data_IF_438489410696
#
_entry.id   IF_438489410696
#
_cell.length_a   1.000
_cell.length_b   1.000
_cell.length_c   1.000
_cell.angle_alpha   90.00
_cell.angle_beta   90.00
_cell.angle_gamma   90.00
#
_symmetry.space_group_name_H-M   'P 1'
#
loop_
_entity.id
_entity.type
_entity.pdbx_description
1 polymer ?
#
# COMPACT_ATOMS: atom_id res chain seq x y z
N UNK A 1 -25.93 13.19 13.52
CA UNK A 1 -25.24 14.58 12.77
C UNK A 1 -24.43 14.99 13.33
N UNK A 2 -25.03 16.21 14.11
CA UNK A 2 -24.20 17.34 14.82
C UNK A 2 -22.77 17.23 15.49
N UNK A 3 -22.88 15.91 16.38
CA UNK A 3 -21.89 15.38 16.99
C UNK A 3 -20.27 15.43 16.54
N UNK A 4 -20.40 14.73 15.27
CA UNK A 4 -19.28 14.04 14.62
C UNK A 4 -18.62 15.30 13.73
N UNK A 5 -19.34 16.64 13.22
CA UNK A 5 -18.61 17.65 12.97
C UNK A 5 -18.21 18.54 13.68
N UNK A 6 -18.32 18.42 15.11
CA UNK A 6 -18.11 19.48 15.99
C UNK A 6 -16.47 18.88 16.71
N UNK A 7 -16.40 17.73 16.38
CA UNK A 7 -15.57 17.10 16.74
C UNK A 7 -14.05 17.09 15.66
N UNK A 8 -14.62 17.36 14.60
CA UNK A 8 -13.23 17.05 13.62
C UNK A 8 -12.92 19.00 13.71
N UNK A 9 -14.34 19.48 13.84
CA UNK A 9 -13.56 21.18 13.78
C UNK A 9 -12.59 21.32 15.01
N UNK A 10 -13.30 21.19 16.14
CA UNK A 10 -12.00 21.05 16.81
C UNK A 10 -10.63 20.32 16.95
N UNK A 11 -10.08 19.40 16.00
CA UNK A 11 -9.06 18.68 15.58
C UNK A 11 -8.49 19.30 14.79
N UNK A 12 -8.65 20.38 13.80
CA UNK A 12 -8.34 21.29 12.98
C UNK A 12 -8.14 22.21 13.41
N UNK A 13 -8.70 23.11 14.22
CA UNK A 13 -8.32 24.46 15.12
C UNK A 13 -7.16 23.52 15.80
N UNK A 14 -7.07 22.90 16.37
CA UNK A 14 -5.43 22.35 17.04
C UNK A 14 -4.07 22.48 16.49
N UNK A 15 -4.65 21.85 15.32
CA UNK A 15 -3.78 21.68 13.72
C UNK A 15 -2.89 22.83 13.47
N UNK A 16 -3.93 24.38 13.64
CA UNK A 16 -4.11 25.53 12.85
C UNK A 16 -3.09 26.36 13.39
N UNK A 17 -3.27 26.39 15.26
CA UNK A 17 -2.71 27.44 15.93
C UNK A 17 -1.03 26.80 16.41
N UNK A 18 -0.67 25.51 15.66
CA UNK A 18 0.30 25.33 15.77
C UNK A 18 1.57 25.32 14.30
N UNK A 19 1.42 25.71 13.43
CA UNK A 19 1.92 26.44 12.45
C UNK A 19 2.69 27.73 12.15
N UNK A 20 3.57 28.02 12.10
CA UNK A 20 4.09 29.13 11.62
C UNK A 20 3.52 29.56 9.86
N UNK A 21 2.61 30.03 9.62
CA UNK A 21 2.16 30.70 8.74
C UNK A 21 3.24 31.19 7.44
N UNK A 22 3.56 29.88 6.79
CA UNK A 22 4.43 30.28 5.80
C UNK A 22 3.04 29.90 4.55
N UNK A 23 3.21 30.96 3.72
CA UNK A 23 2.04 30.96 2.40
C UNK A 23 1.52 31.73 1.94
N UNK A 24 2.06 32.86 2.33
CA UNK A 24 0.84 33.98 1.29
C UNK A 24 1.19 34.17 0.04
N UNK A 25 0.20 34.53 -0.98
CA UNK A 25 0.20 34.60 -2.06
C UNK A 25 2.21 34.58 -2.86
N UNK A 26 2.42 34.33 -4.08
CA UNK A 26 3.39 34.32 -4.82
C UNK A 26 3.47 35.60 -5.86
N UNK A 27 4.44 36.80 -5.97
CA UNK A 27 4.99 37.49 -6.36
C UNK A 27 6.14 37.36 -6.36
N UNK A 28 6.68 36.80 -8.50
CA UNK A 28 7.90 36.73 -8.34
C UNK A 28 8.86 38.37 -8.64
N UNK A 29 9.73 38.55 -7.52
CA UNK A 29 10.83 39.86 -7.64
C UNK A 29 12.01 39.68 -7.67
N UNK A 30 13.13 40.02 -8.37
CA UNK A 30 14.54 39.59 -7.86
C UNK A 30 15.36 40.36 -6.56
N UNK A 31 16.38 40.25 -5.77
CA UNK A 31 17.58 40.10 -4.83
C UNK A 31 17.58 41.37 -4.08
N UNK A 32 18.62 41.31 -3.20
CA UNK A 32 19.21 42.18 -2.43
C UNK A 32 18.71 42.77 -1.00
N UNK A 33 19.59 42.61 0.30
CA UNK A 33 20.03 42.78 1.02
C UNK A 33 19.06 42.31 2.72
N UNK A 34 19.45 42.25 3.44
CA UNK A 34 20.17 42.65 5.03
C UNK A 34 19.04 43.30 5.80
N UNK A 35 18.60 42.36 6.74
CA UNK A 35 19.41 43.00 8.24
C UNK A 35 18.12 42.88 9.45
N UNK A 36 18.74 41.61 10.84
CA UNK A 36 18.56 42.03 12.01
C UNK A 36 17.24 41.96 12.55
N UNK A 37 17.26 41.15 13.57
CA UNK A 37 16.91 41.10 14.98
C UNK A 37 15.99 40.81 15.70
N UNK A 38 16.33 40.03 16.89
CA UNK A 38 15.19 39.83 18.11
C UNK A 38 13.88 39.20 18.55
N UNK A 39 13.90 38.42 19.11
CA UNK A 39 12.62 37.56 20.29
C UNK A 39 12.77 38.08 21.46
N UNK A 40 12.34 37.56 22.22
CA UNK A 40 11.17 36.88 22.72
C UNK A 40 10.42 37.95 23.77
N UNK A 41 9.20 36.75 24.22
CA UNK A 41 8.61 36.51 25.56
C UNK A 41 7.13 35.57 25.75
N UNK A 42 7.33 33.97 26.37
CA UNK A 42 7.09 33.93 27.74
C UNK A 42 5.53 34.21 28.21
N UNK A 43 4.76 33.92 28.75
CA UNK A 43 4.57 32.63 29.72
C UNK A 43 3.34 32.04 30.12
N UNK A 44 3.22 31.14 30.59
CA UNK A 44 2.52 29.70 31.56
C UNK A 44 1.39 29.64 32.55
N UNK A 45 0.59 28.94 32.13
CA UNK A 45 -0.04 28.25 33.72
C UNK A 45 -1.24 28.56 34.12
N UNK A 46 -2.40 27.92 34.81
CA UNK A 46 -1.80 26.63 35.42
C UNK A 46 -3.35 26.97 36.29
N UNK A 47 -4.48 25.67 35.51
CA UNK A 47 -4.94 24.40 36.76
C UNK A 47 -5.73 24.70 37.76
N UNK A 48 -6.00 23.25 38.47
CA UNK A 48 -7.29 23.22 39.31
C UNK A 48 -9.32 23.23 38.86
N UNK A 49 -10.03 22.50 39.41
CA UNK A 49 -10.05 21.16 40.31
C UNK A 49 -11.41 20.85 40.79
N UNK A 50 -12.13 19.65 41.06
CA UNK A 50 -13.12 19.36 42.25
C UNK A 50 -14.42 18.90 42.21
N UNK A 51 -14.55 17.90 42.43
CA UNK A 51 -15.82 17.22 43.41
C UNK A 51 -16.65 16.33 42.67
N UNK A 52 -16.80 15.31 43.43
CA UNK A 52 -17.89 13.98 43.28
C UNK A 52 -18.76 14.71 44.07
N UNK A 53 -20.16 13.46 44.45
CA UNK A 53 -20.21 12.04 44.49
C UNK A 53 -21.20 10.92 44.41
N UNK A 54 -20.90 9.90 43.81
CA UNK A 54 -21.69 8.74 43.87
C UNK A 54 -23.21 8.96 44.24
N UNK A 55 -24.22 7.97 43.58
CA UNK A 55 -25.36 7.06 43.58
C UNK A 55 -25.00 5.39 43.69
N UNK A 56 -25.14 4.91 44.42
CA UNK A 56 -25.40 2.96 44.33
C UNK A 56 -26.72 2.57 43.77
N UNK A 57 -26.82 1.00 43.63
CA UNK A 57 -27.93 0.17 43.51
C UNK A 57 -28.77 0.36 42.24
N UNK A 58 -28.81 -0.82 41.82
CA UNK A 58 -30.35 -1.90 41.96
C UNK A 58 -29.70 -3.46 40.81
N UNK A 59 -29.64 -4.52 41.96
CA UNK A 59 -29.75 -5.94 41.56
C UNK A 59 -30.46 -6.27 40.93
N UNK A 60 -30.53 -6.94 39.64
CA UNK A 60 -31.51 -7.61 39.45
C UNK A 60 -31.43 -8.87 38.20
N UNK A 61 -32.27 -10.35 38.75
CA UNK A 61 -31.44 -11.66 38.32
C UNK A 61 -31.36 -11.77 36.95
N UNK A 62 -30.82 -12.86 36.51
CA UNK A 62 -29.92 -13.81 35.59
C UNK A 62 -31.81 -14.42 34.72
N UNK A 63 -31.55 -14.09 33.06
CA UNK A 63 -32.93 -14.85 32.98
C UNK A 63 -31.96 -15.53 31.60
N UNK A 64 -31.38 -16.56 31.72
CA UNK A 64 -30.65 -17.11 30.20
C UNK A 64 -31.91 -17.60 29.03
N UNK A 65 -31.62 -17.07 27.83
CA UNK A 65 -32.55 -17.44 27.06
C UNK A 65 -31.28 -18.22 25.96
N UNK A 66 -31.15 -19.06 25.92
CA UNK A 66 -30.78 -20.04 24.48
C UNK A 66 -31.50 -19.90 22.94
N UNK A 67 -31.10 -18.51 22.70
CA UNK A 67 -31.63 -18.25 21.11
C UNK A 67 -30.52 -18.95 19.87
N UNK A 68 -30.95 -19.94 19.86
CA UNK A 68 -30.04 -20.47 18.11
C UNK A 68 -29.86 -19.21 17.51
N UNK A 69 -29.00 -18.42 17.12
CA UNK A 69 -28.64 -17.40 15.69
C UNK A 69 -28.97 -17.67 14.32
N UNK A 70 -30.07 -17.16 14.05
CA UNK A 70 -30.08 -17.69 12.95
C UNK A 70 -29.15 -17.17 11.92
N UNK A 71 -28.85 -17.57 10.74
CA UNK A 71 -27.80 -16.82 9.52
C UNK A 71 -28.40 -15.70 9.60
N UNK A 72 -27.07 -14.72 9.62
CA UNK A 72 -27.08 -13.20 9.20
C UNK A 72 -27.16 -13.43 7.81
N UNK A 73 -28.17 -13.42 6.90
CA UNK A 73 -28.31 -12.94 5.89
C UNK A 73 -27.54 -12.03 5.08
N UNK A 74 -26.45 -12.36 3.85
CA UNK A 74 -25.82 -11.33 3.70
C UNK A 74 -26.60 -10.25 2.99
N UNK A 75 -26.98 -9.22 2.83
CA UNK A 75 -27.81 -8.49 2.16
C UNK A 75 -26.53 -7.87 0.94
N UNK A 76 -27.55 -8.40 -0.24
CA UNK A 76 -26.92 -7.83 -1.97
C UNK A 76 -26.92 -6.47 -1.59
N UNK A 77 -25.57 -6.45 -1.93
CA UNK A 77 -25.23 -4.28 -2.54
C UNK A 77 -26.15 -3.66 -2.97
N UNK A 78 -26.30 -3.07 -3.06
CA UNK A 78 -27.15 -2.17 -3.31
C UNK A 78 -26.44 -1.23 -4.72
N UNK A 79 -27.31 -1.46 -6.11
CA UNK A 79 -26.57 -1.85 -7.16
C UNK A 79 -25.86 -0.73 -7.61
N UNK A 80 -24.22 -0.94 -8.08
CA UNK A 80 -23.20 -0.12 -7.91
C UNK A 80 -23.85 1.40 -8.71
N UNK A 81 -23.98 2.22 -7.74
CA UNK A 81 -23.52 3.78 -8.12
C UNK A 81 -22.16 3.45 -8.67
N UNK A 82 -21.97 3.84 -9.67
CA UNK A 82 -20.57 4.49 -10.45
C UNK A 82 -19.46 4.83 -9.40
N UNK A 83 -18.60 4.02 -9.09
CA UNK A 83 -17.79 4.00 -8.03
C UNK A 83 -16.66 4.66 -8.44
N UNK A 84 -16.63 5.16 -9.78
CA UNK A 84 -15.41 5.69 -10.80
C UNK A 84 -14.92 6.98 -10.49
N UNK A 85 -15.95 7.78 -9.79
CA UNK A 85 -15.54 9.49 -9.82
C UNK A 85 -14.25 9.55 -9.18
N UNK A 86 -14.51 8.79 -7.90
CA UNK A 86 -13.10 9.56 -6.53
C UNK A 86 -12.31 7.80 -6.34
N UNK A 87 -12.72 7.03 -6.76
CA UNK A 87 -11.36 6.18 -7.00
C UNK A 87 -10.64 5.89 -7.68
N UNK A 88 -10.65 6.28 -8.95
CA UNK A 88 -9.32 6.74 -10.01
C UNK A 88 -8.49 7.89 -9.65
N UNK A 89 -9.13 8.64 -8.82
CA UNK A 89 -8.11 10.12 -8.39
C UNK A 89 -7.64 9.16 -7.38
N UNK A 90 -7.59 8.71 -6.45
CA UNK A 90 -7.37 8.36 -5.30
C UNK A 90 -6.36 7.22 -5.76
N UNK A 91 -6.45 6.37 -6.67
CA UNK A 91 -5.85 5.38 -6.78
C UNK A 91 -4.18 6.11 -7.43
N UNK A 92 -4.76 7.22 -8.52
CA UNK A 92 -3.67 7.82 -9.38
C UNK A 92 -3.35 8.96 -8.29
N UNK A 93 -3.84 9.19 -6.99
CA UNK A 93 -2.64 9.76 -6.26
C UNK A 93 -1.69 9.02 -5.69
N UNK A 94 -2.39 7.66 -5.30
CA UNK A 94 -1.75 7.10 -4.69
C UNK A 94 -0.35 6.30 -5.37
N UNK A 95 -0.30 6.44 -6.63
CA UNK A 95 0.71 6.08 -7.61
C UNK A 95 1.64 7.71 -7.97
N UNK A 96 1.44 8.06 -8.01
CA UNK A 96 1.38 9.64 -7.94
C UNK A 96 3.31 9.58 -7.00
N UNK A 97 2.61 9.67 -5.84
CA UNK A 97 3.09 9.55 -4.70
C UNK A 97 4.02 8.20 -4.38
N UNK A 98 4.16 7.27 -4.67
CA UNK A 98 4.53 6.07 -5.37
C UNK A 98 5.90 6.72 -6.01
N UNK A 99 5.28 6.97 -6.99
CA UNK A 99 6.59 7.13 -8.21
C UNK A 99 7.32 8.06 -7.62
N UNK A 100 7.40 9.15 -7.40
CA UNK A 100 7.63 10.62 -6.52
C UNK A 100 8.76 10.16 -5.71
N UNK A 101 8.81 8.60 -5.01
CA UNK A 101 9.35 8.88 -4.39
C UNK A 101 10.53 7.52 -4.57
N UNK A 102 10.34 6.56 -5.59
CA UNK A 102 10.91 5.32 -5.95
C UNK A 102 11.06 5.70 -7.63
N UNK A 103 12.47 6.14 -7.89
CA UNK A 103 13.31 6.58 -9.10
C UNK A 103 13.35 5.08 -9.96
N UNK A 104 13.45 4.20 -9.36
CA UNK A 104 13.79 3.31 -10.02
C UNK A 104 12.06 2.43 -10.39
N UNK A 105 11.39 2.56 -9.78
CA UNK A 105 10.00 1.86 -10.28
C UNK A 105 9.66 2.96 -11.13
N UNK A 106 9.96 4.67 -10.99
CA UNK A 106 9.84 5.52 -12.51
C UNK A 106 10.01 5.10 -13.78
N UNK A 107 11.59 5.03 -13.42
CA UNK A 107 12.24 4.50 -14.66
C UNK A 107 11.60 3.05 -15.11
N UNK A 108 11.16 1.94 -14.52
CA UNK A 108 10.46 0.83 -15.07
C UNK A 108 9.34 1.05 -15.69
N UNK A 109 9.00 1.91 -15.18
CA UNK A 109 7.20 2.29 -15.65
C UNK A 109 7.46 2.73 -17.20
N UNK A 110 8.11 3.91 -17.27
CA UNK A 110 8.41 4.80 -18.49
C UNK A 110 9.36 4.08 -19.47
N UNK A 111 9.94 3.13 -19.20
CA UNK A 111 10.47 2.15 -20.30
C UNK A 111 9.69 1.04 -20.99
N UNK A 112 8.68 0.59 -19.96
CA UNK A 112 7.68 -0.10 -20.51
C UNK A 112 6.84 0.86 -21.09
N UNK A 113 6.13 1.82 -20.96
CA UNK A 113 5.47 2.77 -21.08
C UNK A 113 5.78 3.43 -22.86
N UNK A 114 7.12 3.52 -22.72
CA UNK A 114 7.80 3.64 -24.50
C UNK A 114 8.16 2.60 -25.20
N UNK A 115 7.81 1.36 -24.80
CA UNK A 115 8.46 0.31 -25.54
C UNK A 115 6.62 -0.23 -26.07
N UNK A 116 5.80 0.35 -25.56
CA UNK A 116 4.74 0.21 -25.61
C UNK A 116 3.90 1.21 -26.30
N UNK A 117 4.67 2.23 -26.94
CA UNK A 117 4.02 3.44 -27.84
C UNK A 117 3.29 4.42 -27.34
N UNK A 118 3.49 4.60 -25.87
CA UNK A 118 3.21 5.57 -25.12
C UNK A 118 2.08 5.78 -23.96
N UNK A 119 1.64 4.37 -24.47
CA UNK A 119 0.05 3.46 -24.03
C UNK A 119 0.22 3.92 -22.49
N UNK A 120 -0.88 4.12 -21.53
CA UNK A 120 -1.06 3.85 -20.94
C UNK A 120 -0.55 2.66 -19.40
N UNK A 121 -0.42 2.47 -18.47
CA UNK A 121 0.78 1.16 -18.26
C UNK A 121 -0.90 0.80 -17.01
N UNK A 122 -1.70 0.06 -17.84
CA UNK A 122 -2.59 -0.96 -16.98
C UNK A 122 -1.67 -1.72 -15.69
N UNK A 123 -2.10 -1.31 -14.63
CA UNK A 123 -1.63 -1.98 -13.26
C UNK A 123 -2.34 -2.89 -12.77
N UNK A 124 -1.77 -4.48 -12.54
CA UNK A 124 -2.06 -5.86 -12.22
C UNK A 124 -2.70 -5.60 -10.61
N UNK A 125 -1.78 -5.02 -9.92
CA UNK A 125 -2.42 -5.51 -8.72
C UNK A 125 -1.51 -3.66 -7.72
N UNK A 126 -1.99 -3.56 -6.77
CA UNK A 126 -1.15 -2.58 -5.51
C UNK A 126 -1.05 -3.33 -3.98
N UNK A 127 -0.26 -2.91 -3.50
CA UNK A 127 0.21 -3.69 -2.61
C UNK A 127 0.42 -3.10 -1.25
N UNK A 128 0.23 -3.11 0.20
CA UNK A 128 0.17 -2.96 1.12
C UNK A 128 0.85 -3.61 1.92
N UNK A 129 1.67 -3.07 3.16
CA UNK A 129 2.38 -3.08 4.65
C UNK A 129 1.55 -2.56 5.89
N UNK A 130 1.01 -3.62 6.86
CA UNK A 130 0.57 -2.53 7.77
C UNK A 130 0.46 -4.21 9.19
N UNK A 131 0.51 -3.38 10.53
CA UNK A 131 0.54 -4.05 11.63
C UNK A 131 -0.23 -4.34 12.53
N UNK A 132 -0.38 -5.87 12.54
CA UNK A 132 -2.02 -6.55 12.93
C UNK A 132 -1.94 -6.11 14.58
N UNK A 133 -1.66 -5.10 14.75
CA UNK A 133 -1.76 -4.35 16.29
C UNK A 133 -2.62 -3.36 16.15
N UNK A 134 -4.12 -3.09 17.47
CA UNK A 134 -4.58 -1.42 18.17
C UNK A 134 -5.19 -1.26 16.39
N UNK A 135 -6.03 -1.97 15.70
CA UNK A 135 -6.46 -1.62 15.11
C UNK A 135 -5.90 -0.99 13.11
N UNK A 136 -4.37 -1.23 13.18
CA UNK A 136 -3.52 -0.85 12.51
C UNK A 136 -3.22 -1.89 10.82
N UNK A 137 -3.71 -2.65 10.95
CA UNK A 137 -4.24 -4.26 10.72
C UNK A 137 -4.65 -4.03 8.79
N UNK A 138 -5.18 -5.02 8.38
CA UNK A 138 -5.31 -4.83 6.98
C UNK A 138 -6.92 -4.13 7.08
N UNK A 139 -7.97 -4.74 8.19
CA UNK A 139 -9.01 -3.70 8.08
C UNK A 139 -8.58 -2.06 7.99
N UNK A 140 -7.91 -1.87 8.58
CA UNK A 140 -7.54 -0.16 8.84
C UNK A 140 -7.90 0.66 7.18
N UNK A 141 -7.30 -0.26 6.24
CA UNK A 141 -7.31 -0.15 5.28
C UNK A 141 -7.63 -0.66 3.78
N UNK A 142 -8.16 -1.18 4.09
CA UNK A 142 -9.02 -2.52 3.31
C UNK A 142 -10.67 -1.85 3.55
N UNK A 143 -11.09 -0.71 4.22
CA UNK A 143 -12.39 -0.67 4.80
C UNK A 143 -12.48 0.62 3.36
N UNK A 144 -11.62 1.29 3.00
CA UNK A 144 -11.37 2.04 2.17
C UNK A 144 -12.29 1.88 0.93
N UNK A 145 -11.06 0.28 0.07
CA UNK A 145 -11.55 -0.26 -1.09
C UNK A 145 -13.01 -1.13 -1.35
N UNK A 146 -13.40 -1.62 0.12
CA UNK A 146 -14.31 -2.18 0.48
C UNK A 146 -15.81 -1.27 -0.06
N UNK A 147 -15.64 0.14 0.61
CA UNK A 147 -16.72 1.07 0.28
C UNK A 147 -16.44 1.49 -0.95
N UNK A 148 -15.87 1.41 -2.14
CA UNK A 148 -15.39 1.67 -2.81
C UNK A 148 -15.94 0.04 -3.78
N UNK A 149 -16.50 -0.74 -3.26
CA UNK A 149 -16.92 -1.82 -4.14
C UNK A 149 -16.19 -3.41 -3.96
N UNK A 150 -14.94 -2.96 -3.98
CA UNK A 150 -13.83 -4.06 -3.46
C UNK A 150 -14.30 -5.10 -3.12
N UNK A 151 -14.49 -6.24 -3.52
CA UNK A 151 -14.58 -7.35 -3.00
C UNK A 151 -13.39 -8.42 -2.09
N UNK A 152 -13.22 -8.36 -0.97
CA UNK A 152 -12.47 -9.39 -0.11
C UNK A 152 -12.53 -10.85 -0.64
N UNK A 153 -11.50 -11.10 -0.77
CA UNK A 153 -11.04 -12.62 -1.64
C UNK A 153 -9.76 -13.38 -0.18
N UNK A 154 -9.43 -14.39 -1.33
CA UNK A 154 -8.41 -15.67 -0.09
C UNK A 154 -7.73 -15.21 0.66
N UNK A 155 -7.65 -15.90 2.13
CA UNK A 155 -6.32 -15.25 2.74
C UNK A 155 -4.64 -16.21 2.47
N UNK A 156 -4.29 -15.35 2.55
CA UNK A 156 -2.69 -15.72 2.28
C UNK A 156 -2.40 -15.74 3.65
N UNK A 157 -1.21 -16.82 4.23
CA UNK A 157 -0.36 -16.95 5.14
C UNK A 157 0.58 -17.10 4.76
N UNK A 158 1.96 -16.62 5.64
CA UNK A 158 3.11 -16.92 5.53
C UNK A 158 4.18 -17.27 6.93
N UNK A 159 4.33 -18.33 7.06
CA UNK A 159 4.13 -18.99 8.43
C UNK A 159 5.96 -18.65 9.38
N UNK A 160 6.34 -18.71 8.67
CA UNK A 160 8.02 -18.00 8.64
C UNK A 160 8.00 -16.84 8.89
N UNK A 161 7.88 -16.11 8.00
CA UNK A 161 7.58 -14.83 7.91
C UNK A 161 6.53 -13.39 9.05
N UNK A 162 5.57 -14.83 9.56
CA UNK A 162 5.03 -14.02 10.59
C UNK A 162 3.71 -13.64 9.91
N UNK A 163 3.07 -13.65 9.13
CA UNK A 163 2.02 -12.64 8.15
C UNK A 163 1.16 -13.51 7.71
N UNK A 164 0.00 -12.43 7.37
CA UNK A 164 -1.02 -12.86 6.82
C UNK A 164 -1.39 -12.07 5.72
N UNK A 165 -2.26 -12.37 4.77
CA UNK A 165 -2.54 -11.26 3.90
C UNK A 165 -3.84 -11.68 3.20
N UNK A 166 -4.64 -10.41 2.77
CA UNK A 166 -5.88 -10.90 2.33
C UNK A 166 -5.85 -9.99 0.81
N UNK A 167 -5.83 -10.35 -0.53
CA UNK A 167 -6.57 -9.36 -1.78
C UNK A 167 -8.10 -9.44 -1.90
N UNK A 168 -7.88 -8.17 -2.85
CA UNK A 168 -9.57 -7.78 -2.96
C UNK A 168 -9.72 -7.47 -4.26
N UNK A 169 -10.34 -7.97 -5.10
CA UNK A 169 -10.59 -7.38 -6.16
C UNK A 169 -11.42 -6.38 -6.76
N UNK A 170 -11.40 -5.74 -8.29
CA UNK A 170 -12.14 -4.49 -8.31
C UNK A 170 -13.65 -5.00 -8.76
N UNK A 171 -14.40 -4.15 -8.64
CA UNK A 171 -15.73 -4.66 -9.33
C UNK A 171 -15.76 -4.63 -10.48
N UNK A 172 -16.37 -5.32 -11.02
CA UNK A 172 -16.63 -6.03 -11.58
C UNK A 172 -17.15 -5.43 -13.00
N UNK A 173 -17.87 -4.28 -13.59
CA UNK A 173 -18.19 -3.12 -14.43
C UNK A 173 -16.49 -2.62 -14.70
N UNK A 174 -15.45 -2.57 -13.31
CA UNK A 174 -14.48 -1.73 -13.70
C UNK A 174 -13.25 -2.78 -14.75
N UNK A 175 -13.33 -4.05 -14.76
CA UNK A 175 -12.85 -5.24 -15.37
C UNK A 175 -12.51 -4.86 -17.46
N UNK A 176 -14.49 -4.23 -17.61
CA UNK A 176 -14.64 -3.91 -19.04
C UNK A 176 -14.22 -2.19 -19.26
N UNK A 177 -13.47 -2.18 -20.33
CA UNK A 177 -12.96 -1.10 -20.16
C UNK A 177 -13.56 -0.05 -20.55
N UNK A 178 -14.86 0.04 -20.68
CA UNK A 178 -15.78 0.96 -21.64
C UNK A 178 -15.65 2.79 -21.33
N UNK A 179 -14.83 2.87 -20.30
CA UNK A 179 -14.66 4.70 -20.21
C UNK A 179 -13.07 5.26 -20.87
N UNK A 180 -13.00 6.39 -21.22
CA UNK A 180 -12.00 6.61 -21.87
C UNK A 180 -11.36 6.80 -20.61
N UNK A 181 -9.74 7.09 -20.65
CA UNK A 181 -8.88 7.12 -20.01
C UNK A 181 -8.48 8.73 -19.85
N UNK A 182 -9.54 9.31 -18.96
CA UNK A 182 -9.01 10.94 -19.10
C UNK A 182 -7.89 10.96 -17.49
N UNK A 183 -6.60 10.86 -18.17
CA UNK A 183 -6.17 11.07 -16.50
C UNK A 183 -4.45 10.37 -17.74
N UNK A 184 -4.67 9.44 -18.66
CA UNK A 184 -3.78 8.92 -19.15
C UNK A 184 -2.55 8.01 -17.72
N UNK A 185 -3.15 7.27 -16.79
CA UNK A 185 -2.81 7.04 -15.45
C UNK A 185 -2.70 5.47 -15.52
N UNK A 186 -3.26 4.34 -16.50
CA UNK A 186 -3.51 3.28 -17.19
C UNK A 186 -4.56 2.30 -15.88
N UNK A 187 -5.63 3.40 -15.40
CA UNK A 187 -6.66 3.25 -14.25
C UNK A 187 -7.48 2.59 -15.02
N UNK A 188 -8.16 2.67 -16.31
CA UNK A 188 -9.24 2.43 -17.12
C UNK A 188 -9.78 0.75 -16.37
N UNK A 189 -8.69 -0.25 -16.24
CA UNK A 189 -9.18 -1.31 -15.65
C UNK A 189 -8.44 -1.21 -14.17
N UNK A 190 -9.03 -1.59 -12.96
CA UNK A 190 -8.90 -1.16 -11.65
C UNK A 190 -7.99 -2.38 -11.31
N UNK A 191 -7.01 -1.79 -10.38
CA UNK A 191 -6.11 -2.88 -10.15
C UNK A 191 -6.61 -3.91 -8.66
N UNK A 192 -6.21 -4.92 -8.90
CA UNK A 192 -6.52 -5.90 -7.61
C UNK A 192 -5.70 -5.15 -6.58
N UNK A 193 -5.73 -5.03 -5.23
CA UNK A 193 -5.13 -4.87 -4.42
C UNK A 193 -5.16 -6.00 -3.36
N UNK A 194 -3.43 -6.18 -2.86
CA UNK A 194 -2.73 -7.31 -1.77
C UNK A 194 -2.56 -6.75 -0.89
N UNK A 195 -3.26 -6.78 0.63
CA UNK A 195 -2.87 -6.16 1.88
C UNK A 195 -2.35 -7.40 3.14
N UNK A 196 -1.26 -6.78 3.39
CA UNK A 196 -0.84 -7.96 4.18
C UNK A 196 -0.79 -7.14 5.63
N UNK A 197 -0.64 -8.03 6.51
CA UNK A 197 -0.41 -7.44 7.89
C UNK A 197 0.80 -8.41 8.77
N UNK A 198 1.82 -8.25 9.51
CA UNK A 198 2.27 -8.16 10.53
C UNK A 198 1.58 -9.46 11.56
N UNK A 199 1.80 -10.56 12.03
CA UNK A 199 1.14 -11.42 12.77
C UNK A 199 1.49 -10.60 14.87
N UNK A 200 1.84 -9.33 14.95
CA UNK A 200 2.36 -8.89 16.17
C UNK A 200 2.85 -9.65 17.02
N UNK A 201 1.15 -10.81 17.60
CA UNK A 201 2.00 -11.41 18.76
C UNK A 201 2.41 -12.17 18.81
N UNK A 202 2.97 -12.73 17.46
CA UNK A 202 3.74 -13.84 17.18
C UNK A 202 4.89 -13.68 17.38
N UNK A 203 5.18 -11.51 17.88
CA UNK A 203 7.16 -10.62 18.04
C UNK A 203 7.37 -11.44 19.14
N UNK A 204 8.48 -11.18 19.06
CA UNK A 204 9.31 -11.22 20.61
C UNK A 204 8.37 -10.03 21.44
N UNK A 205 9.00 -9.92 22.75
CA UNK A 205 8.01 -8.98 23.64
C UNK A 205 8.60 -7.76 23.29
N UNK A 206 9.61 -7.74 23.26
CA UNK A 206 10.32 -6.15 22.61
C UNK A 206 10.26 -5.99 21.42
N UNK A 207 9.65 -6.43 20.41
CA UNK A 207 9.19 -6.40 19.26
C UNK A 207 7.81 -5.72 19.13
N UNK A 208 6.91 -6.59 20.41
CA UNK A 208 5.31 -6.07 20.44
C UNK A 208 5.82 -4.81 21.00
N UNK A 209 6.46 -4.45 22.02
CA UNK A 209 6.31 -3.28 22.87
C UNK A 209 6.69 -2.20 22.05
N UNK A 210 7.94 -2.30 20.98
CA UNK A 210 8.52 -1.44 20.20
C UNK A 210 7.12 -0.59 19.23
N UNK A 211 6.59 -2.16 18.68
CA UNK A 211 5.13 -1.49 17.46
C UNK A 211 3.84 -0.99 18.37
N UNK A 212 3.70 -1.64 19.38
CA UNK A 212 2.94 -0.97 20.84
C UNK A 212 2.72 0.09 20.46
N UNK A 213 4.26 0.60 21.12
CA UNK A 213 4.32 2.03 21.01
C UNK A 213 4.28 3.22 20.54
N UNK A 214 4.06 2.57 18.89
CA UNK A 214 3.82 3.66 17.73
C UNK A 214 3.10 3.27 17.48
N UNK A 215 1.75 2.72 17.34
CA UNK A 215 0.38 1.94 16.94
C UNK A 215 -0.71 2.41 18.09
N UNK A 216 -0.25 2.63 19.51
CA UNK A 216 -1.52 2.58 20.24
C UNK A 216 -2.27 3.87 20.33
N UNK A 217 -1.34 4.88 19.92
CA UNK A 217 -2.05 6.37 19.80
C UNK A 217 -3.17 6.21 19.04
N UNK A 218 -3.62 5.88 18.10
CA UNK A 218 -4.87 5.27 17.57
C UNK A 218 -5.46 4.06 17.96
N UNK A 219 -6.08 3.55 19.25
CA UNK A 219 -6.58 2.43 19.41
C UNK A 219 -8.12 2.48 19.23
N UNK A 220 -8.74 2.24 17.98
CA UNK A 220 -8.40 1.66 16.88
C UNK A 220 -7.86 3.17 15.90
N UNK A 221 -7.20 2.72 15.00
CA UNK A 221 -6.85 3.43 13.76
C UNK A 221 -8.09 3.92 13.00
N UNK A 222 -8.65 5.24 12.85
CA UNK A 222 -9.88 5.19 11.68
C UNK A 222 -9.37 4.87 10.50
N UNK A 223 -10.02 4.47 9.48
CA UNK A 223 -9.87 4.09 8.34
C UNK A 223 -9.06 5.50 7.19
N UNK A 224 -9.92 6.54 7.52
CA UNK A 224 -9.81 7.55 7.08
C UNK A 224 -8.27 8.12 7.24
N UNK A 225 -7.71 7.55 8.53
CA UNK A 225 -6.02 8.62 8.52
C UNK A 225 -5.22 7.31 7.54
N UNK A 226 -5.58 6.11 7.44
CA UNK A 226 -4.98 5.03 6.71
C UNK A 226 -4.72 5.33 5.54
N UNK A 227 -6.05 5.80 4.76
CA UNK A 227 -6.42 5.94 3.81
C UNK A 227 -5.55 7.73 3.17
N UNK A 228 -5.43 8.96 4.10
CA UNK A 228 -4.07 10.10 4.19
C UNK A 228 -3.32 9.39 3.59
N UNK A 229 -2.82 8.78 4.91
CA UNK A 229 -1.43 8.24 4.91
C UNK A 229 -0.58 7.41 4.10
N UNK A 230 -1.92 6.72 3.22
CA UNK A 230 -0.94 6.22 2.28
C UNK A 230 -0.61 6.79 1.18
N UNK A 231 -1.88 8.31 0.63
CA UNK A 231 -1.79 8.95 -0.39
C UNK A 231 -0.44 9.71 -0.25
N UNK A 232 -0.37 10.41 0.91
CA UNK A 232 0.47 11.79 1.04
C UNK A 232 2.21 10.84 1.59
N UNK A 233 1.99 9.35 1.74
CA UNK A 233 3.50 8.51 1.94
C UNK A 233 3.70 9.11 3.51
N UNK A 234 3.22 9.21 4.16
CA UNK A 234 3.62 9.74 5.73
C UNK A 234 3.53 9.15 6.77
N UNK A 235 3.72 9.16 7.59
CA UNK A 235 3.75 8.22 8.74
C UNK A 235 2.31 8.71 9.43
N UNK A 236 1.59 8.01 10.75
CA UNK A 236 0.52 8.22 11.02
C UNK A 236 0.62 8.20 12.20
N UNK A 237 1.65 7.97 12.71
CA UNK A 237 2.23 7.82 14.01
C UNK A 237 3.91 8.78 14.50
N UNK A 238 3.89 9.10 15.82
CA UNK A 238 4.88 9.69 15.75
C UNK A 238 6.26 8.93 15.19
N UNK A 239 7.46 9.96 14.37
CA UNK A 239 8.49 9.63 14.10
C UNK A 239 9.53 8.65 14.55
N UNK A 240 9.80 7.28 14.37
CA UNK A 240 10.47 6.22 15.11
C UNK A 240 11.93 6.97 15.82
N UNK A 241 12.47 6.35 16.31
CA UNK A 241 13.97 6.21 16.77
C UNK A 241 15.07 5.70 15.91
N UNK A 242 16.32 5.42 15.91
CA UNK A 242 16.79 4.35 14.81
C UNK A 242 16.98 3.53 15.48
N UNK A 243 17.08 3.38 17.33
CA UNK A 243 16.65 2.27 18.08
C UNK A 243 15.90 1.07 17.61
N UNK A 244 14.67 1.72 17.50
CA UNK A 244 13.28 1.41 17.62
C UNK A 244 13.49 0.63 15.65
N UNK A 245 13.55 1.28 15.39
CA UNK A 245 13.90 0.50 13.78
C UNK A 245 15.11 -0.50 13.65
N UNK A 246 16.11 -0.60 14.24
CA UNK A 246 16.89 -1.50 14.43
C UNK A 246 16.39 -2.66 14.99
N UNK A 247 15.83 -2.35 16.44
CA UNK A 247 15.17 -3.57 17.08
C UNK A 247 14.55 -4.22 16.12
N UNK A 248 13.67 -3.55 15.39
CA UNK A 248 12.60 -4.02 14.84
C UNK A 248 13.27 -5.00 13.45
N UNK A 249 14.27 -4.35 13.04
CA UNK A 249 15.09 -4.70 12.04
C UNK A 249 16.12 -6.34 12.06
N UNK A 250 16.51 -6.39 13.52
CA UNK A 250 16.77 -7.28 13.92
C UNK A 250 15.89 -8.71 14.05
N UNK A 251 14.72 -8.13 14.04
CA UNK A 251 13.70 -9.41 13.88
C UNK A 251 12.71 -10.02 12.89
N UNK A 252 12.55 -8.58 12.08
CA UNK A 252 11.82 -8.40 10.75
C UNK A 252 11.69 -7.51 9.95
N UNK A 253 12.22 -7.37 9.14
CA UNK A 253 12.92 -6.41 7.62
C UNK A 253 11.36 -5.87 7.48
N UNK A 254 9.99 -7.05 7.41
CA UNK A 254 8.29 -6.50 7.34
C UNK A 254 8.27 -5.50 8.49
N UNK A 255 8.54 -5.98 9.38
CA UNK A 255 8.33 -4.80 10.43
C UNK A 255 8.85 -3.44 10.61
N UNK A 256 10.37 -3.51 10.27
CA UNK A 256 11.44 -2.12 10.08
C UNK A 256 10.49 -1.30 8.78
N UNK A 257 10.86 -2.24 7.53
CA UNK A 257 9.86 -1.54 6.45
C UNK A 257 8.66 -0.74 7.22
N UNK A 258 8.21 -1.37 8.18
CA UNK A 258 6.67 -0.47 7.91
C UNK A 258 6.35 -0.02 8.75
N UNK A 259 7.30 0.57 9.76
CA UNK A 259 7.46 1.17 10.76
C UNK A 259 7.66 2.79 9.80
N UNK A 260 8.45 2.50 9.22
CA UNK A 260 9.25 4.30 8.27
C UNK A 260 8.92 4.33 7.44
N UNK A 261 7.87 3.38 6.46
CA UNK A 261 6.68 3.95 5.78
C UNK A 261 5.36 3.45 5.59
N UNK A 262 4.62 3.23 6.37
CA UNK A 262 3.26 2.91 7.20
C UNK A 262 2.39 2.68 5.84
N UNK A 263 1.47 2.83 5.64
CA UNK A 263 0.78 2.78 4.06
C UNK A 263 0.81 3.35 3.22
N UNK A 264 2.24 3.71 3.03
CA UNK A 264 2.84 3.90 1.87
C UNK A 264 2.61 2.52 0.89
N UNK A 265 1.86 3.13 -0.57
CA UNK A 265 2.21 1.63 -1.72
C UNK A 265 3.38 1.00 -1.51
N UNK A 266 3.26 -0.12 -1.40
CA UNK A 266 4.71 -1.28 -1.47
C UNK A 266 4.70 -1.48 -2.66
N UNK A 267 4.20 -1.65 -3.34
CA UNK A 267 4.69 -1.90 -4.88
C UNK A 267 3.46 -1.44 -5.77
N UNK A 268 3.76 -1.29 -6.60
CA UNK A 268 2.38 -1.34 -7.81
C UNK A 268 3.41 -2.22 -9.37
N UNK A 269 2.05 -2.84 -9.78
CA UNK A 269 2.54 -4.13 -10.89
C UNK A 269 1.78 -3.79 -12.11
N UNK A 270 3.00 -3.96 -12.93
CA UNK A 270 2.77 -4.15 -14.40
C UNK A 270 2.44 -5.20 -15.11
N UNK A 271 1.24 -4.96 -15.27
CA UNK A 271 0.21 -6.45 -16.11
C UNK A 271 0.85 -6.13 -17.74
N UNK A 272 1.70 -7.33 -17.83
CA UNK A 272 2.73 -7.44 -19.12
C UNK A 272 1.77 -8.01 -20.45
N UNK A 273 0.58 -8.60 -19.86
CA UNK A 273 -0.68 -9.38 -20.94
C UNK A 273 -0.83 -8.21 -21.37
N UNK A 274 -1.01 -7.15 -20.82
CA UNK A 274 -1.49 -5.68 -21.33
C UNK A 274 -1.18 -4.93 -22.00
N UNK A 275 0.51 -4.99 -23.00
CA UNK A 275 1.00 -4.54 -23.15
C UNK A 275 0.66 -4.72 -25.02
N UNK A 276 0.88 -4.11 -26.13
CA UNK A 276 0.74 -4.78 -27.35
C UNK A 276 1.27 -5.91 -27.99
N UNK A 277 0.53 -6.79 -28.42
CA UNK A 277 1.10 -8.22 -28.52
C UNK A 277 2.35 -8.59 -29.63
N UNK A 278 3.15 -7.47 -29.83
CA UNK A 278 4.14 -7.57 -30.27
C UNK A 278 5.67 -7.14 -29.62
N UNK A 279 5.20 -6.21 -28.70
CA UNK A 279 5.98 -5.63 -27.79
C UNK A 279 7.28 -6.57 -27.20
N UNK A 280 7.30 -7.63 -26.47
CA UNK A 280 8.08 -8.55 -25.49
C UNK A 280 7.33 -9.86 -26.33
N UNK A 281 6.81 -9.89 -27.32
CA UNK A 281 6.80 -11.46 -28.11
C UNK A 281 8.12 -12.10 -28.13
N UNK A 282 7.31 -13.33 -27.68
CA UNK A 282 8.57 -14.36 -28.36
C UNK A 282 9.50 -14.52 -29.94
N UNK A 283 10.23 -14.44 -30.30
CA UNK A 283 10.69 -15.26 -31.22
C UNK A 283 9.43 -16.26 -31.88
N UNK A 284 9.03 -16.66 -33.01
CA UNK A 284 8.32 -17.98 -33.75
C UNK A 284 9.16 -19.27 -33.55
N UNK A 285 8.45 -19.64 -32.35
CA UNK A 285 9.01 -21.48 -31.97
C UNK A 285 10.24 -21.39 -31.35
N UNK A 286 10.60 -20.09 -30.81
CA UNK A 286 10.98 -19.90 -29.20
C UNK A 286 10.48 -20.36 -28.13
N UNK A 287 11.10 -21.11 -26.67
CA UNK A 287 10.27 -21.33 -25.73
C UNK A 287 10.56 -20.22 -24.50
N UNK A 288 9.33 -19.37 -23.89
CA UNK A 288 9.03 -18.67 -23.08
C UNK A 288 7.94 -17.90 -23.25
N UNK A 289 7.82 -16.68 -22.38
CA UNK A 289 6.59 -15.62 -22.18
C UNK A 289 7.21 -14.19 -22.31
N UNK A 290 6.41 -13.72 -22.57
CA UNK A 290 6.59 -12.19 -22.48
C UNK A 290 7.00 -11.70 -21.78
N UNK A 291 6.81 -11.98 -20.44
CA UNK A 291 7.82 -11.36 -19.06
C UNK A 291 8.99 -11.61 -19.44
N UNK A 292 10.07 -12.96 -19.75
CA UNK A 292 11.11 -13.08 -20.44
C UNK A 292 11.87 -12.15 -20.61
N UNK A 293 11.13 -11.54 -21.82
CA UNK A 293 11.35 -10.79 -23.20
C UNK A 293 11.50 -9.26 -22.03
N UNK A 294 10.37 -9.09 -21.43
CA UNK A 294 10.51 -8.04 -20.72
C UNK A 294 11.46 -7.91 -20.03
N UNK A 295 11.91 -9.02 -19.04
CA UNK A 295 12.88 -8.79 -18.03
C UNK A 295 14.49 -8.45 -18.58
N UNK A 296 14.66 -8.73 -19.53
CA UNK A 296 15.68 -9.10 -20.50
C UNK A 296 15.69 -7.32 -21.27
N UNK A 297 14.93 -7.17 -21.32
CA UNK A 297 14.96 -5.65 -21.81
C UNK A 297 15.26 -4.38 -20.76
N UNK A 298 14.54 -4.80 -19.85
CA UNK A 298 14.43 -4.18 -18.48
C UNK A 298 16.26 -3.98 -17.70
N UNK A 299 16.80 -5.10 -17.72
CA UNK A 299 18.61 -5.48 -17.79
C UNK A 299 19.50 -4.68 -18.24
N UNK A 300 18.65 -4.98 -19.25
CA UNK A 300 19.93 -4.22 -20.76
C UNK A 300 19.57 -2.62 -20.72
N UNK A 301 18.48 -1.82 -19.90
CA UNK A 301 18.44 -0.82 -19.95
C UNK A 301 18.85 -0.41 -18.32
N UNK A 302 19.71 -1.43 -17.86
CA UNK A 302 20.24 -1.24 -16.11
C UNK A 302 18.96 -1.13 -14.73
N UNK A 303 17.73 -1.69 -15.09
CA UNK A 303 17.11 -2.58 -13.97
C UNK A 303 17.70 -3.36 -13.74
N UNK A 304 18.13 -3.66 -11.90
CA UNK A 304 18.28 -4.00 -11.33
C UNK A 304 17.00 -5.36 -10.98
N UNK A 305 16.90 -6.49 -11.47
CA UNK A 305 15.57 -7.68 -10.60
C UNK A 305 16.27 -8.04 -9.94
N UNK A 306 14.72 -8.38 -8.83
CA UNK A 306 15.15 -9.37 -7.27
C UNK A 306 15.38 -10.63 -7.95
N UNK A 307 16.58 -11.14 -7.50
CA UNK A 307 16.88 -12.44 -7.28
C UNK A 307 16.74 -13.63 -6.91
N UNK A 308 16.27 -13.38 -5.66
CA UNK A 308 15.77 -14.61 -4.74
C UNK A 308 15.21 -15.95 -5.17
N UNK A 309 15.63 -17.02 -5.48
CA UNK A 309 15.03 -18.09 -6.02
C UNK A 309 15.27 -18.13 -7.36
N UNK A 310 14.68 -16.97 -8.10
CA UNK A 310 14.96 -16.65 -9.52
C UNK A 310 14.53 -15.75 -9.86
N UNK A 311 14.84 -14.71 -11.17
CA UNK A 311 14.19 -13.44 -10.96
C UNK A 311 12.83 -13.84 -11.69
N UNK A 312 12.82 -14.59 -12.51
CA UNK A 312 10.99 -14.80 -12.92
C UNK A 312 10.84 -15.96 -11.70
N UNK A 313 9.54 -15.58 -10.73
CA UNK A 313 8.89 -16.82 -10.12
C UNK A 313 7.53 -17.03 -10.64
N UNK A 314 7.31 -18.39 -11.07
CA UNK A 314 6.20 -18.83 -11.60
C UNK A 314 5.41 -19.87 -10.18
N UNK A 315 4.03 -19.42 -10.34
CA UNK A 315 3.33 -20.19 -9.57
C UNK A 315 3.44 -21.74 -9.94
N UNK A 316 2.61 -22.82 -9.37
CA UNK A 316 2.60 -24.23 -9.21
C UNK A 316 2.40 -24.87 -10.65
N UNK A 317 1.41 -23.86 -11.28
CA UNK A 317 0.23 -24.34 -12.03
C UNK A 317 0.53 -23.42 -13.44
N UNK A 318 1.91 -23.03 -13.22
CA UNK A 318 2.54 -22.43 -14.73
C UNK A 318 1.88 -20.86 -14.96
N UNK A 319 0.39 -20.66 -14.22
CA UNK A 319 0.05 -19.39 -15.08
C UNK A 319 0.00 -18.06 -14.14
N UNK A 320 0.76 -17.92 -13.31
CA UNK A 320 0.90 -16.81 -12.60
C UNK A 320 2.51 -16.61 -12.66
N UNK A 321 3.29 -15.95 -13.93
CA UNK A 321 4.57 -15.27 -13.70
C UNK A 321 4.74 -14.19 -12.90
N UNK A 322 6.23 -14.04 -12.65
CA UNK A 322 5.69 -12.68 -11.50
C UNK A 322 7.86 -12.31 -11.77
N UNK A 323 7.90 -10.75 -11.60
CA UNK A 323 9.28 -10.45 -11.27
C UNK A 323 9.39 -8.96 -10.96
N UNK A 324 10.23 -8.52 -10.19
CA UNK A 324 10.14 -7.46 -9.56
C UNK A 324 11.47 -6.29 -9.50
N UNK A 325 11.43 -5.50 -9.74
CA UNK A 325 12.94 -4.53 -9.03
C UNK A 325 13.52 -4.79 -7.53
N UNK A 326 14.67 -4.91 -7.47
CA UNK A 326 15.20 -4.37 -6.24
C UNK A 326 14.96 -3.12 -5.91
N UNK A 327 14.15 -2.67 -4.71
CA UNK A 327 13.73 -1.41 -3.90
C UNK A 327 14.68 -0.79 -3.86
N UNK A 328 14.35 0.55 -4.15
CA UNK A 328 14.74 1.69 -3.82
C UNK A 328 15.54 1.91 -2.24
N UNK A 329 16.69 3.12 -1.79
CA UNK A 329 16.45 3.32 -0.15
C UNK A 329 16.51 4.61 -0.63
N UNK A 330 16.22 5.16 0.67
CA UNK A 330 16.27 6.40 1.33
C UNK A 330 16.79 6.83 2.05
N UNK A 331 17.44 7.85 2.37
CA UNK A 331 17.66 8.66 4.08
C UNK A 331 16.68 8.68 4.36
N UNK A 332 16.75 8.55 5.82
CA UNK A 332 14.96 8.44 7.13
C UNK A 332 15.97 9.08 8.40
N UNK A 333 15.43 10.70 8.31
CA UNK A 333 15.67 11.33 9.81
C UNK A 333 14.80 10.79 11.18
N UNK A 334 15.91 10.20 11.76
CA UNK A 334 15.17 9.65 13.16
C UNK A 334 14.76 10.51 13.65
N UNK A 335 13.69 9.87 14.95
CA UNK A 335 13.70 11.72 16.20
C UNK A 335 14.37 11.44 17.17
N UNK A 336 15.60 10.75 17.23
CA UNK A 336 16.96 11.33 18.22
C UNK A 336 17.95 11.39 16.92
N UNK A 337 17.78 12.39 15.86
CA UNK A 337 18.87 12.68 15.28
C UNK A 337 19.55 11.75 14.52
N UNK A 338 19.40 10.70 14.27
CA UNK A 338 20.13 9.67 13.26
C UNK A 338 19.65 9.82 12.03
N UNK A 339 20.47 9.51 10.98
CA UNK A 339 19.68 9.38 9.72
C UNK A 339 20.35 8.05 8.99
N UNK A 340 19.86 6.82 8.89
CA UNK A 340 20.13 5.65 8.13
C UNK A 340 19.61 5.90 6.80
N UNK A 341 19.89 4.65 5.74
CA UNK A 341 19.50 4.57 4.85
C UNK A 341 18.45 3.82 5.09
N UNK A 342 16.86 3.62 4.45
CA UNK A 342 16.23 2.54 4.45
C UNK A 342 15.54 1.68 3.70
N UNK A 343 15.09 1.27 3.16
CA UNK A 343 14.01 0.76 2.49
C UNK A 343 13.07 1.82 1.93
N UNK A 344 13.15 1.88 0.46
CA UNK A 344 11.61 2.43 0.24
C UNK A 344 10.43 1.11 -0.59
N UNK A 345 10.45 1.54 -1.89
CA UNK A 345 9.48 0.49 -2.55
C UNK A 345 10.43 -0.54 -3.77
N UNK A 346 9.46 -0.94 -4.09
CA UNK A 346 9.93 -1.45 -5.56
C UNK A 346 8.83 -1.65 -7.04
N UNK A 347 9.08 -1.92 -8.36
CA UNK A 347 8.18 -2.46 -9.04
C UNK A 347 7.99 -3.95 -9.79
N UNK A 348 6.82 -4.72 -9.12
CA UNK A 348 6.93 -5.57 -9.98
C UNK A 348 6.06 -6.01 -11.10
N UNK A 349 6.59 -6.83 -11.98
CA UNK A 349 5.26 -7.09 -13.18
C UNK A 349 4.80 -8.15 -13.29
N UNK A 350 3.87 -8.53 -13.43
CA UNK A 350 3.16 -9.44 -13.57
C UNK A 350 2.53 -10.31 -14.88
N UNK A 351 2.90 -11.88 -15.51
CA UNK A 351 1.93 -12.19 -16.47
C UNK A 351 0.74 -13.13 -16.29
N UNK A 352 -0.17 -13.16 -16.50
CA UNK A 352 -1.10 -13.94 -15.92
C UNK A 352 -1.52 -14.62 -17.35
N UNK A 353 -1.68 -16.27 -17.54
CA UNK A 353 -1.67 -16.51 -18.80
C UNK A 353 -2.85 -17.32 -18.50
N UNK A 354 -3.78 -17.42 -20.13
CA UNK A 354 -4.82 -18.12 -20.14
C UNK A 354 -5.34 -19.30 -19.44
N UNK A 355 -6.39 -19.65 -18.85
CA UNK A 355 -6.73 -20.96 -18.39
C UNK A 355 -6.77 -21.79 -19.15
N UNK A 356 -6.45 -22.70 -19.15
CA UNK A 356 -6.87 -23.72 -19.83
C UNK A 356 -8.01 -24.28 -20.52
N UNK A 357 -9.33 -24.13 -20.19
CA UNK A 357 -10.71 -24.20 -20.48
C UNK A 357 -11.16 -22.63 -21.81
N UNK A 358 -10.01 -21.69 -21.59
CA UNK A 358 -9.98 -20.90 -22.68
C UNK A 358 -9.08 -20.70 -23.91
N UNK A 359 -8.72 -21.45 -23.29
CA UNK A 359 -7.30 -21.64 -24.55
C UNK A 359 -7.60 -22.01 -26.02
N UNK A 360 -9.17 -22.33 -26.30
CA UNK A 360 -9.45 -22.09 -27.69
C UNK A 360 -10.12 -21.27 -28.00
N UNK A 361 -9.87 -19.70 -26.98
CA UNK A 361 -10.47 -17.99 -27.58
C UNK A 361 -8.92 -18.02 -28.44
N UNK A 362 -9.43 -17.12 -29.42
CA UNK A 362 -8.69 -16.29 -30.16
C UNK A 362 -7.98 -14.81 -29.38
N UNK A 363 -6.57 -14.76 -29.59
CA UNK A 363 -5.83 -14.18 -28.78
C UNK A 363 -6.96 -12.69 -28.72
N UNK A 364 -7.17 -11.96 -29.63
CA UNK A 364 -8.37 -10.80 -29.77
C UNK A 364 -9.57 -10.66 -29.08
N UNK A 365 -10.16 -12.01 -28.20
CA UNK A 365 -10.90 -12.10 -27.53
C UNK A 365 -10.64 -12.64 -25.86
N UNK A 366 -9.47 -13.20 -25.45
CA UNK A 366 -8.85 -12.79 -24.43
C UNK A 366 -9.12 -11.57 -23.72
N UNK A 367 -9.91 -11.67 -22.41
CA UNK A 367 -10.17 -10.90 -21.34
C UNK A 367 -9.84 -11.08 -19.95
N UNK A 368 -9.54 -10.27 -19.73
CA UNK A 368 -8.91 -10.07 -18.00
C UNK A 368 -9.59 -11.73 -17.29
N UNK A 369 -10.80 -11.73 -17.43
CA UNK A 369 -11.45 -13.30 -16.67
C UNK A 369 -11.58 -14.33 -17.10
N UNK A 370 -10.81 -14.51 -18.06
CA UNK A 370 -10.34 -15.40 -18.83
C UNK A 370 -8.62 -16.32 -18.22
N UNK A 371 -8.36 -15.06 -17.72
CA UNK A 371 -6.77 -15.92 -17.37
C UNK A 371 -6.57 -15.87 -15.75
N UNK A 372 -5.65 -16.66 -15.21
CA UNK A 372 -5.68 -16.89 -13.89
C UNK A 372 -5.55 -15.53 -12.81
N UNK A 373 -6.63 -15.93 -12.11
CA UNK A 373 -6.66 -14.90 -10.86
C UNK A 373 -5.83 -15.36 -9.45
N UNK A 374 -6.38 -14.42 -8.75
CA UNK A 374 -5.47 -14.42 -7.31
C UNK A 374 -4.29 -14.27 -7.28
N UNK A 375 -3.48 -14.37 -6.19
CA UNK A 375 -2.07 -14.68 -6.00
C UNK A 375 -1.34 -16.43 -5.45
N UNK A 376 -0.25 -16.18 -5.33
CA UNK A 376 0.14 -17.34 -4.75
C UNK A 376 1.48 -17.14 -3.88
N UNK A 377 1.38 -17.80 -2.37
CA UNK A 377 2.04 -17.55 -1.51
C UNK A 377 3.41 -18.02 -1.81
N UNK A 378 3.93 -18.95 -2.93
CA UNK A 378 5.47 -19.19 -3.26
C UNK A 378 5.47 -18.23 -3.65
N UNK A 379 5.40 -17.41 -4.57
CA UNK A 379 5.58 -16.69 -5.51
C UNK A 379 5.82 -14.95 -5.13
N UNK A 380 4.88 -14.93 -3.74
CA UNK A 380 4.60 -13.71 -2.94
C UNK A 380 6.00 -13.96 -1.90
N UNK A 381 5.90 -14.98 -1.40
CA UNK A 381 7.19 -15.02 0.41
C UNK A 381 8.81 -14.88 -0.34
N UNK A 382 8.73 -14.91 -1.74
CA UNK A 382 10.15 -14.64 -2.49
C UNK A 382 9.54 -13.11 -2.85
N UNK A 383 8.78 -12.53 -3.23
CA UNK A 383 8.67 -11.25 -3.99
C UNK A 383 8.46 -10.19 -2.44
N UNK A 384 8.28 -10.49 -1.34
CA UNK A 384 8.94 -10.05 -0.23
C UNK A 384 10.02 -9.76 -0.06
N UNK A 385 11.58 -10.12 -0.22
CA UNK A 385 12.60 -9.94 -0.70
C UNK A 385 12.57 -9.17 -1.35
N UNK A 386 12.22 -8.00 -1.95
CA UNK A 386 12.93 -7.08 -2.85
C UNK A 386 12.81 -5.78 -1.44
N UNK A 387 12.35 -5.93 -0.85
CA UNK A 387 13.16 -5.23 0.27
C UNK A 387 14.14 -5.63 1.12
N UNK A 388 14.56 -6.52 1.47
CA UNK A 388 15.40 -7.03 1.91
C UNK A 388 16.74 -6.49 1.79
N UNK A 389 17.40 -6.39 3.10
CA UNK A 389 19.02 -6.30 2.99
C UNK A 389 20.10 -7.18 1.94
N UNK A 390 19.56 -8.41 1.83
CA UNK A 390 20.49 -8.79 1.58
C UNK A 390 20.25 -8.44 0.17
N UNK A 391 18.89 -8.26 -0.55
CA UNK A 391 18.83 -7.66 -2.33
C UNK A 391 19.84 -6.48 -2.38
N UNK A 392 19.57 -5.58 -1.44
CA UNK A 392 20.08 -3.67 -1.29
C UNK A 392 20.98 -4.07 -1.24
N UNK A 393 22.00 -5.04 -0.63
CA UNK A 393 23.57 -4.78 -0.24
C UNK A 393 24.22 -4.96 -1.92
N UNK A 394 23.37 -5.67 -3.05
CA UNK A 394 23.75 -6.21 -4.17
C UNK A 394 23.50 -5.40 -5.15
N UNK A 395 23.46 -3.75 -4.39
CA UNK A 395 23.42 -2.42 -5.91
C UNK A 395 24.30 -1.71 -5.79
N UNK A 396 25.30 -2.15 -4.53
CA UNK A 396 26.35 -1.34 -4.56
C UNK A 396 27.47 -1.39 -5.15
#
# INVERSE_FOLDING_TARGET
MASALSSCAAALSSLRARMPALLGPVKLVPALEASRVAVPFRSASSAAAGGSPVKAAAIAHVRAASGVAAPVEAQAPAAASDVAPLMRPYLAALLRSYLARNPTSQKGVRLVQEADGGRPIVQDHLAFRTFGADGCGIESLAKVFLDFGYVRRDMLTFPAKKLRAYWFAPPEHSLAGDETDEGGVGLRQLPRVFISELEVDKMSALAQEVIRKHTSAFNPLPSQVAAVSSVLGALPWATPSSTDYQTLAAESEYAAWTLVNAYSLNHTTVSVHSTQPHVFAQPAGSPGFAIDRLNDFLQSKGLTLNSDGSILKASPDGLLLQSSSVADTRPFHFSDGVTLSVPSSYLEFAERLVLPEHKHLKAADVQEQHRREGFEVGNADKIFESTSSHQLAGRQ
#
